data_IF_767598956673
#
_entry.id   IF_767598956673
#
_cell.length_a   1.000
_cell.length_b   1.000
_cell.length_c   1.000
_cell.angle_alpha   90.00
_cell.angle_beta   90.00
_cell.angle_gamma   90.00
#
_symmetry.space_group_name_H-M   'P 1'
#
loop_
_entity.id
_entity.type
_entity.pdbx_description
1 polymer ?
#
# COMPACT_ATOMS: atom_id res chain seq x y z
N UNK A 1 6.46 3.39 6.64
CA UNK A 1 6.13 4.65 7.44
C UNK A 1 4.52 4.66 7.49
N UNK A 2 3.56 5.38 8.14
CA UNK A 2 2.59 5.61 8.14
C UNK A 2 1.79 7.08 7.84
N UNK A 3 0.82 7.05 6.95
CA UNK A 3 0.02 8.32 6.84
C UNK A 3 -0.87 8.41 7.16
N UNK A 4 -1.85 9.22 7.60
CA UNK A 4 -3.54 9.41 8.32
C UNK A 4 -4.24 10.34 7.71
N UNK A 5 -5.28 9.97 6.81
CA UNK A 5 -5.82 11.01 5.90
C UNK A 5 -7.17 11.72 6.43
N UNK A 6 -7.46 12.47 6.82
CA UNK A 6 -8.77 13.02 7.29
C UNK A 6 -9.54 13.40 6.29
N UNK A 7 -10.87 13.44 6.09
CA UNK A 7 -12.10 12.98 4.90
C UNK A 7 -13.39 12.85 5.59
N UNK A 8 -14.28 13.39 4.64
CA UNK A 8 -15.62 12.76 4.56
C UNK A 8 -15.56 11.59 3.68
N UNK A 9 -15.31 10.10 4.36
CA UNK A 9 -15.31 9.15 3.99
C UNK A 9 -16.54 8.62 3.87
N UNK A 10 -17.85 8.64 3.90
CA UNK A 10 -19.07 8.83 3.64
C UNK A 10 -19.40 9.18 2.09
N UNK A 11 -18.51 10.13 1.21
CA UNK A 11 -18.91 10.78 0.05
C UNK A 11 -17.47 9.37 -0.33
N UNK A 12 -18.22 9.16 -1.64
CA UNK A 12 -17.29 8.92 -2.61
C UNK A 12 -15.97 8.74 -2.93
N UNK A 13 -14.87 8.43 -2.69
CA UNK A 13 -13.98 8.66 -3.54
C UNK A 13 -13.91 8.30 -4.70
N UNK A 14 -13.44 9.45 -5.79
CA UNK A 14 -13.64 8.96 -7.13
C UNK A 14 -13.22 7.89 -7.86
N UNK A 15 -12.11 7.54 -7.11
CA UNK A 15 -11.28 7.02 -7.33
C UNK A 15 -11.40 5.46 -7.07
N UNK A 16 -11.60 3.87 -7.92
CA UNK A 16 -11.31 3.01 -7.49
C UNK A 16 -9.84 2.05 -7.02
N UNK A 17 -9.45 1.35 -6.55
CA UNK A 17 -8.53 0.74 -6.29
C UNK A 17 -7.39 0.95 -7.77
N UNK A 18 -8.06 -0.19 -8.75
CA UNK A 18 -6.94 0.00 -9.80
C UNK A 18 -6.64 1.04 -10.30
N UNK A 19 -7.79 2.27 -10.17
CA UNK A 19 -7.56 3.53 -10.72
C UNK A 19 -5.43 4.01 -9.88
N UNK A 20 -6.42 4.43 -8.43
CA UNK A 20 -5.27 4.75 -7.97
C UNK A 20 -3.88 4.09 -8.05
N UNK A 21 -4.32 2.98 -7.86
CA UNK A 21 -2.72 2.09 -8.48
C UNK A 21 -2.27 2.33 -9.72
N UNK A 22 -2.78 2.66 -11.08
CA UNK A 22 -2.02 3.23 -12.37
C UNK A 22 -1.76 4.28 -12.39
N UNK A 23 -1.96 5.52 -11.00
CA UNK A 23 -1.79 6.76 -10.73
C UNK A 23 -0.28 6.74 -10.12
N UNK A 24 -0.45 5.68 -9.13
CA UNK A 24 0.83 5.36 -8.59
C UNK A 24 2.31 5.30 -9.49
N UNK A 25 1.90 4.47 -10.70
CA UNK A 25 2.72 4.22 -11.69
C UNK A 25 3.54 4.51 -12.56
N UNK A 26 4.37 4.28 -12.90
CA UNK A 26 5.36 4.99 -14.34
C UNK A 26 4.89 3.39 -15.21
N UNK A 27 5.15 3.00 -16.58
CA UNK A 27 4.94 2.13 -17.36
C UNK A 27 6.03 1.89 -17.62
N UNK A 28 6.86 0.57 -16.36
CA UNK A 28 8.07 -0.14 -16.40
C UNK A 28 7.59 -1.50 -15.96
N UNK A 29 7.82 -2.64 -16.81
CA UNK A 29 8.14 -3.84 -17.59
C UNK A 29 7.83 -5.16 -16.02
N UNK A 30 8.31 -4.62 -14.71
CA UNK A 30 7.95 -4.98 -13.81
C UNK A 30 6.80 -5.73 -13.46
N UNK A 31 6.29 -7.13 -13.17
CA UNK A 31 5.67 -7.82 -12.07
C UNK A 31 5.36 -7.49 -11.07
N UNK A 32 4.37 -6.17 -10.53
CA UNK A 32 3.77 -5.92 -9.06
C UNK A 32 2.60 -7.21 -8.84
N UNK A 33 2.63 -7.52 -7.80
CA UNK A 33 1.60 -8.37 -7.18
C UNK A 33 0.75 -7.74 -6.62
N UNK A 34 -1.11 -7.50 -6.41
CA UNK A 34 -1.56 -7.01 -6.03
C UNK A 34 -2.92 -7.73 -5.35
N UNK A 35 -3.05 -7.26 -4.34
CA UNK A 35 -4.23 -8.20 -3.38
C UNK A 35 -5.39 -7.01 -2.56
N UNK A 36 -6.40 -7.90 -2.83
CA UNK A 36 -7.41 -6.53 -2.01
C UNK A 36 -8.64 -7.63 -1.50
N UNK A 37 -9.07 -6.87 -0.80
CA UNK A 37 -10.21 -7.33 0.30
C UNK A 37 -11.23 -6.08 0.54
N UNK A 38 -12.91 -6.76 0.62
CA UNK A 38 -14.10 -5.82 0.65
C UNK A 38 -14.33 -5.01 -0.46
N UNK A 39 -14.78 -3.65 -0.21
CA UNK A 39 -15.59 -3.17 -1.15
C UNK A 39 -14.32 -1.74 -2.00
N UNK A 40 -13.88 -2.59 -3.29
CA UNK A 40 -12.84 -1.77 -3.25
C UNK A 40 -13.13 -0.38 -4.89
N UNK A 41 -14.20 -0.88 -5.22
CA UNK A 41 -14.87 -0.15 -6.37
C UNK A 41 -15.09 1.68 -5.71
N UNK A 42 -15.33 1.80 -4.29
CA UNK A 42 -15.15 3.26 -3.72
C UNK A 42 -13.85 3.53 -2.85
N UNK A 43 -13.44 2.82 -2.13
CA UNK A 43 -12.19 3.01 -1.02
C UNK A 43 -13.42 3.31 0.18
N UNK A 44 -14.59 2.23 -0.20
CA UNK A 44 -15.84 2.61 1.24
C UNK A 44 -15.59 1.30 1.75
N UNK A 45 -16.67 1.30 3.34
CA UNK A 45 -16.92 0.04 3.58
C UNK A 45 -15.84 -1.15 4.27
N UNK A 46 -14.75 -0.82 5.40
CA UNK A 46 -14.20 -1.90 5.44
C UNK A 46 -13.19 -2.51 4.52
N UNK A 47 -13.30 -1.73 3.00
CA UNK A 47 -11.85 -2.33 2.34
C UNK A 47 -10.31 -2.00 3.10
N UNK A 48 -9.64 -2.84 2.32
CA UNK A 48 -8.32 -3.11 2.38
C UNK A 48 -7.45 -3.17 0.70
N UNK A 49 -6.73 -2.51 0.64
CA UNK A 49 -5.86 -2.97 -0.45
C UNK A 49 -4.23 -2.63 -0.18
N UNK A 50 -3.57 -3.80 -1.02
CA UNK A 50 -1.99 -4.00 -0.72
C UNK A 50 -1.69 -4.14 -1.86
N UNK A 51 -0.62 -3.22 -2.50
CA UNK A 51 0.41 -3.25 -3.56
C UNK A 51 1.50 -4.13 -2.63
N UNK A 52 2.29 -4.84 -3.40
CA UNK A 52 3.46 -5.54 -2.96
C UNK A 52 4.19 -5.37 -4.56
N UNK A 53 5.61 -5.21 -4.28
CA UNK A 53 6.60 -5.69 -5.16
C UNK A 53 7.42 -6.24 -4.75
N UNK A 54 7.56 -7.51 -5.38
CA UNK A 54 9.14 -8.52 -4.84
C UNK A 54 10.66 -8.16 -5.13
N UNK A 55 11.04 -8.00 -4.42
CA UNK A 55 12.31 -7.26 -3.92
C UNK A 55 13.23 -7.37 -5.34
N UNK A 56 13.74 -9.03 -5.10
CA UNK A 56 14.47 -10.07 -5.71
C UNK A 56 13.95 -10.04 -7.31
N UNK A 57 12.51 -9.95 -7.45
CA UNK A 57 12.48 -9.87 -9.30
C UNK A 57 12.98 -7.95 -9.75
N UNK A 58 12.77 -7.09 -8.77
CA UNK A 58 12.28 -5.78 -9.29
C UNK A 58 14.60 -5.34 -9.13
N UNK A 59 15.00 -6.13 -8.05
CA UNK A 59 16.51 -5.75 -8.21
C UNK A 59 17.04 -6.91 -7.42
N UNK A 60 18.05 -8.13 -8.61
CA UNK A 60 18.47 -9.28 -8.20
C UNK A 60 19.33 -8.96 -6.89
N UNK A 61 20.12 -7.39 -6.70
CA UNK A 61 20.79 -7.57 -5.35
C UNK A 61 20.23 -8.14 -4.09
N UNK A 62 18.62 -8.55 -3.90
CA UNK A 62 18.14 -8.33 -2.65
C UNK A 62 17.90 -9.42 -3.05
N UNK A 63 17.84 -10.94 -3.70
CA UNK A 63 18.25 -12.05 -3.79
C UNK A 63 19.60 -12.70 -3.15
N UNK A 64 20.36 -12.23 -2.73
CA UNK A 64 21.58 -12.09 -2.41
C UNK A 64 21.72 -12.15 -1.18
N UNK A 65 21.16 -10.93 0.03
CA UNK A 65 21.07 -9.95 1.00
C UNK A 65 21.67 -11.54 2.21
N UNK A 66 22.02 -12.13 2.52
CA UNK A 66 22.41 -13.15 3.62
C UNK A 66 21.63 -12.62 4.82
N UNK A 67 20.71 -13.44 5.30
CA UNK A 67 20.63 -13.20 6.78
C UNK A 67 20.80 -13.35 7.58
N UNK A 68 21.04 -12.64 8.65
CA UNK A 68 22.14 -13.08 10.64
C UNK A 68 21.53 -14.72 10.49
N UNK A 69 22.31 -15.13 10.60
CA UNK A 69 21.97 -16.40 11.74
C UNK A 69 20.95 -17.01 12.53
N UNK A 70 19.99 -17.24 12.47
CA UNK A 70 18.61 -17.96 13.36
C UNK A 70 17.62 -16.90 12.83
N UNK A 71 17.91 -16.21 12.10
CA UNK A 71 17.04 -15.18 11.46
C UNK A 71 15.83 -15.90 10.24
N UNK A 72 14.34 -15.96 10.17
CA UNK A 72 14.09 -16.15 9.10
C UNK A 72 13.57 -15.24 8.03
N UNK A 73 13.75 -16.22 6.77
CA UNK A 73 13.12 -14.88 5.53
C UNK A 73 11.68 -14.04 6.24
N UNK A 74 11.07 -13.40 6.52
CA UNK A 74 9.45 -12.95 6.50
C UNK A 74 9.45 -12.44 5.23
N UNK A 75 7.82 -12.19 5.09
CA UNK A 75 7.42 -12.03 4.28
C UNK A 75 8.14 -10.45 3.78
N UNK A 76 8.39 -9.69 4.98
CA UNK A 76 9.28 -8.15 4.65
C UNK A 76 10.48 -8.23 4.20
N UNK A 77 11.38 -8.80 4.05
CA UNK A 77 12.36 -9.38 3.68
C UNK A 77 12.68 -9.93 2.31
N UNK A 78 11.04 -10.43 1.59
CA UNK A 78 11.01 -10.80 0.31
C UNK A 78 10.45 -9.70 -0.30
N UNK A 79 9.36 -9.00 -0.20
CA UNK A 79 8.56 -7.82 -0.39
C UNK A 79 8.41 -6.90 -0.08
N UNK A 80 8.27 -5.31 -0.45
CA UNK A 80 8.03 -4.18 0.19
C UNK A 80 6.32 -4.41 -0.47
N UNK A 81 5.41 -3.58 0.40
CA UNK A 81 4.16 -3.19 0.29
C UNK A 81 3.59 -1.75 0.77
N UNK A 82 2.68 -0.77 0.41
CA UNK A 82 1.98 0.03 0.18
C UNK A 82 0.27 -0.59 0.02
N UNK A 83 -0.05 -0.64 1.52
CA UNK A 83 -1.24 -0.48 1.98
C UNK A 83 -2.07 0.64 2.17
N UNK A 84 -3.39 0.66 1.79
CA UNK A 84 -4.36 1.38 2.38
C UNK A 84 -5.84 0.40 2.56
N UNK A 85 -6.07 1.56 3.89
CA UNK A 85 -7.15 0.56 4.75
C UNK A 85 -7.81 2.12 5.68
N UNK A 86 -8.83 1.81 6.27
CA UNK A 86 -8.87 2.75 7.55
C UNK A 86 -8.56 2.29 8.35
N UNK A 87 -8.08 3.69 9.49
CA UNK A 87 -7.68 3.28 10.78
C UNK A 87 -8.22 2.52 11.48
N UNK A 88 -7.69 1.55 11.82
CA UNK A 88 -8.38 0.23 12.95
C UNK A 88 -9.35 -0.34 12.69
N UNK A 89 -9.12 -0.58 10.98
CA UNK A 89 -9.60 -1.78 10.51
C UNK A 89 -10.22 -2.95 10.69
N UNK A 90 -11.08 -3.51 11.15
CA UNK A 90 -11.45 -4.92 10.88
C UNK A 90 -10.89 -5.99 10.12
N UNK A 91 -10.11 -5.52 9.27
CA UNK A 91 -9.65 -6.60 8.47
C UNK A 91 -8.12 -6.79 8.41
N UNK A 92 -7.66 -5.56 8.57
CA UNK A 92 -5.93 -5.65 9.59
C UNK A 92 -5.63 -5.38 11.01
N UNK A 93 -6.56 -4.90 11.79
CA UNK A 93 -6.17 -4.19 12.73
C UNK A 93 -7.18 -5.16 14.38
N UNK A 94 -8.59 -6.15 13.34
CA UNK A 94 -9.36 -6.59 14.24
C UNK A 94 -10.12 -5.67 14.98
N UNK A 95 -10.22 -4.36 14.91
CA UNK A 95 -10.77 -3.70 16.03
C UNK A 95 -11.89 -3.22 15.00
N UNK A 96 -13.07 -2.09 15.82
CA UNK A 96 -13.68 -0.80 15.00
C UNK A 96 -12.79 -0.12 14.50
N UNK A 97 -13.33 0.28 12.69
CA UNK A 97 -13.05 0.97 11.95
C UNK A 97 -13.49 2.48 12.75
N UNK A 98 -11.85 3.21 12.64
CA UNK A 98 -11.46 4.47 13.08
C UNK A 98 -12.54 5.63 12.21
N UNK A 99 -11.63 6.84 11.79
CA UNK A 99 -12.53 8.11 11.74
C UNK A 99 -10.95 8.62 10.22
N UNK A 100 -10.17 7.89 9.88
CA UNK A 100 -9.14 8.39 9.23
C UNK A 100 -8.89 7.28 8.41
N UNK A 101 -8.70 7.65 7.17
CA UNK A 101 -7.95 6.77 6.08
C UNK A 101 -6.35 6.68 6.26
N UNK A 102 -6.03 5.54 6.20
CA UNK A 102 -4.76 5.40 6.36
C UNK A 102 -3.67 4.88 5.36
N UNK A 103 -2.53 4.83 4.77
CA UNK A 103 -1.61 4.63 3.91
C UNK A 103 -0.62 4.12 5.00
N UNK A 104 -0.37 2.76 4.75
CA UNK A 104 0.96 2.23 5.32
C UNK A 104 1.65 1.40 4.63
N UNK A 105 3.33 1.83 4.63
CA UNK A 105 4.56 1.58 3.41
C UNK A 105 5.54 0.55 4.03
N UNK A 106 5.88 -0.48 4.13
CA UNK A 106 6.75 -1.32 4.36
C UNK A 106 8.55 -0.79 3.81
N UNK A 107 8.37 0.26 3.14
CA UNK A 107 9.44 0.83 2.10
C UNK A 107 10.07 1.30 2.67
N UNK A 108 11.65 1.09 3.56
CA UNK A 108 12.41 1.80 4.35
C UNK A 108 13.47 2.22 3.64
N UNK A 109 13.77 1.81 2.41
CA UNK A 109 15.38 2.29 1.63
C UNK A 109 15.21 2.40 0.68
N UNK A 110 13.86 1.41 -0.43
CA UNK A 110 13.53 1.72 -1.59
C UNK A 110 12.95 3.05 -2.53
N UNK A 111 13.93 3.88 -3.22
CA UNK A 111 13.41 4.63 -4.20
C UNK A 111 12.32 5.73 -4.13
N UNK A 112 12.35 6.94 -4.50
CA UNK A 112 11.98 7.88 -4.38
C UNK A 112 10.52 8.21 -4.82
N UNK A 113 10.63 7.01 -5.40
CA UNK A 113 8.98 6.36 -6.23
C UNK A 113 7.99 6.04 -5.42
N UNK A 114 8.41 5.72 -4.01
CA UNK A 114 6.98 5.13 -3.08
C UNK A 114 6.33 6.00 -2.50
N UNK A 115 7.78 7.16 -2.32
CA UNK A 115 7.22 8.42 -1.37
C UNK A 115 6.20 9.20 -1.93
N UNK A 116 6.84 9.31 -3.51
CA UNK A 116 6.14 9.99 -4.51
C UNK A 116 4.48 9.21 -5.00
N UNK A 117 4.79 7.80 -4.85
CA UNK A 117 3.33 7.21 -5.28
C UNK A 117 2.61 7.62 -3.89
N UNK A 118 3.03 7.39 -2.73
CA UNK A 118 2.35 7.53 -1.34
C UNK A 118 1.88 9.28 -1.65
N UNK A 119 2.50 9.99 -2.10
CA UNK A 119 1.90 11.62 -1.60
C UNK A 119 1.15 11.99 -2.98
N UNK A 120 1.18 11.61 -4.28
CA UNK A 120 0.01 11.31 -4.93
C UNK A 120 -0.98 11.05 -4.63
N UNK A 121 -0.77 9.40 -4.50
CA UNK A 121 -2.18 9.10 -3.51
C UNK A 121 -2.82 10.00 -2.57
N UNK A 122 -2.45 10.54 -1.25
CA UNK A 122 -2.66 10.90 -0.78
C UNK A 122 -3.12 12.55 -0.93
N UNK A 123 -2.65 13.15 -2.22
CA UNK A 123 -2.81 14.36 -2.94
C UNK A 123 -4.18 14.04 -3.75
N UNK A 124 -4.69 12.76 -4.47
CA UNK A 124 -5.68 12.65 -5.44
C UNK A 124 -6.47 12.23 -4.36
N UNK A 125 -6.85 11.70 -3.57
CA UNK A 125 -7.44 11.58 -2.52
C UNK A 125 -8.14 12.90 -1.56
N UNK A 126 -7.47 13.55 -1.62
CA UNK A 126 -7.18 14.92 -0.62
C UNK A 126 -7.93 15.77 -1.61
N UNK A 127 -7.96 15.62 -2.62
CA UNK A 127 -8.95 16.75 -4.06
C UNK A 127 -10.56 16.83 -3.39
N UNK A 128 -10.90 15.61 -2.97
CA UNK A 128 -12.65 15.07 -2.84
C UNK A 128 -13.38 15.69 -1.59
#
# INVERSE_FOLDING_TARGET
>A
MKLYLKGDYTKRVPYGYLELAGKMWFPEDEQISYSNAGNNDALQEDFFSNLSLRKGTADKRWSSVPLKEGVRRLFSHIKESIEINFEDAFATDYNEKGDYLRILTTHLEVLTVDKRAMYIMALEIAKV
#
